data_IF_431495092912
#
_entry.id   IF_431495092912
#
_cell.length_a   1.000
_cell.length_b   1.000
_cell.length_c   1.000
_cell.angle_alpha   90.00
_cell.angle_beta   90.00
_cell.angle_gamma   90.00
#
_symmetry.space_group_name_H-M   'P 1'
#
loop_
_entity.id
_entity.type
_entity.pdbx_description
1 polymer ?
#
# COMPACT_ATOMS: atom_id res chain seq x y z
N UNK A 1 50.11 -39.36 7.48
CA UNK A 1 49.68 -38.22 8.12
C UNK A 1 49.02 -36.97 7.34
N UNK A 2 47.90 -37.41 6.31
CA UNK A 2 47.39 -35.95 5.40
C UNK A 2 46.05 -35.82 4.86
N UNK A 3 45.63 -36.73 5.47
CA UNK A 3 44.10 -37.16 4.74
C UNK A 3 43.22 -36.82 5.95
N UNK A 4 43.36 -36.13 7.04
CA UNK A 4 41.93 -35.48 8.16
C UNK A 4 41.87 -34.57 7.95
N UNK A 5 42.67 -33.43 7.53
CA UNK A 5 42.44 -31.81 7.54
C UNK A 5 41.53 -31.60 6.25
N UNK A 6 41.41 -32.07 4.96
CA UNK A 6 40.59 -31.79 4.29
C UNK A 6 39.53 -31.81 4.37
N UNK A 7 38.72 -32.66 5.31
CA UNK A 7 37.30 -33.23 5.74
C UNK A 7 36.50 -31.87 6.21
N UNK A 8 37.69 -31.37 7.56
CA UNK A 8 37.11 -30.11 8.50
C UNK A 8 36.64 -28.68 7.70
N UNK A 9 38.17 -28.66 6.64
CA UNK A 9 37.65 -27.53 5.81
C UNK A 9 36.22 -27.77 5.20
N UNK A 10 36.19 -28.24 4.65
CA UNK A 10 34.60 -28.66 3.80
C UNK A 10 33.55 -28.85 4.70
N UNK A 11 33.12 -28.74 6.15
CA UNK A 11 32.12 -28.74 7.05
C UNK A 11 31.75 -27.60 7.24
N UNK A 12 32.76 -26.52 7.47
CA UNK A 12 32.24 -24.96 7.84
C UNK A 12 31.85 -24.24 6.71
N UNK A 13 32.40 -24.48 5.76
CA UNK A 13 31.75 -23.69 4.11
C UNK A 13 30.03 -24.27 4.11
N UNK A 14 29.98 -25.14 4.54
CA UNK A 14 28.77 -25.85 4.48
C UNK A 14 27.60 -24.79 5.41
N UNK A 15 27.49 -25.07 6.73
CA UNK A 15 27.23 -24.44 8.07
C UNK A 15 27.53 -23.04 7.93
N UNK A 16 28.13 -21.89 7.25
CA UNK A 16 28.21 -20.93 6.94
C UNK A 16 27.35 -20.57 5.88
N UNK A 17 26.85 -21.42 5.01
CA UNK A 17 26.16 -21.00 3.57
C UNK A 17 24.67 -21.18 4.25
N UNK A 18 24.21 -22.35 5.38
CA UNK A 18 22.96 -22.28 5.85
C UNK A 18 22.29 -21.54 6.80
N UNK A 19 23.19 -21.07 7.48
CA UNK A 19 22.95 -20.06 8.40
C UNK A 19 22.88 -18.83 7.30
N UNK A 20 23.76 -18.08 6.83
CA UNK A 20 22.91 -16.55 5.67
C UNK A 20 22.09 -17.08 4.83
N UNK A 21 21.42 -18.40 4.40
CA UNK A 21 20.53 -18.70 3.67
C UNK A 21 19.30 -18.47 5.04
N UNK A 22 19.14 -19.11 5.84
CA UNK A 22 18.40 -18.93 6.99
C UNK A 22 18.08 -17.52 7.22
N UNK A 23 19.01 -16.45 7.34
CA UNK A 23 18.82 -14.91 7.69
C UNK A 23 18.32 -14.08 6.73
N UNK A 24 18.58 -14.69 5.08
CA UNK A 24 17.44 -13.60 4.59
C UNK A 24 16.19 -14.41 4.39
N UNK A 25 15.83 -15.85 4.39
CA UNK A 25 14.27 -15.98 4.64
C UNK A 25 13.57 -15.66 6.06
N UNK A 26 14.06 -15.54 6.91
CA UNK A 26 13.78 -15.13 8.03
C UNK A 26 12.69 -13.78 8.03
N UNK A 27 13.67 -12.57 6.79
CA UNK A 27 12.97 -11.32 6.92
C UNK A 27 12.00 -11.34 5.84
N UNK A 28 11.67 -12.43 5.14
CA UNK A 28 10.68 -12.67 3.88
C UNK A 28 9.54 -12.66 4.88
N UNK A 29 9.37 -12.66 5.69
CA UNK A 29 8.01 -12.78 6.95
C UNK A 29 7.71 -11.35 7.33
N UNK A 30 7.78 -10.14 6.35
CA UNK A 30 6.59 -8.73 6.11
C UNK A 30 6.22 -9.20 5.38
N UNK A 31 4.81 -9.36 6.07
CA UNK A 31 3.33 -9.78 5.14
C UNK A 31 3.40 -8.78 4.61
N UNK A 32 3.16 -9.28 3.26
CA UNK A 32 2.61 -8.30 2.06
C UNK A 32 0.96 -7.77 2.49
N UNK A 33 0.80 -6.99 2.85
CA UNK A 33 0.04 -7.02 4.10
C UNK A 33 -1.12 -6.92 2.64
N UNK A 34 -2.35 -7.38 2.37
CA UNK A 34 -3.07 -7.52 1.27
C UNK A 34 -4.50 -6.69 2.05
N UNK A 35 -4.88 -5.77 0.86
CA UNK A 35 -6.27 -5.34 0.93
C UNK A 35 -6.76 -6.60 1.31
N UNK A 36 -8.04 -5.73 2.55
CA UNK A 36 -8.58 -6.79 3.10
C UNK A 36 -10.34 -5.84 2.70
N UNK A 37 -11.51 -7.34 2.87
CA UNK A 37 -12.55 -6.78 2.72
C UNK A 37 -13.13 -5.67 3.69
N UNK A 38 -13.89 -4.40 3.32
CA UNK A 38 -14.77 -3.88 4.36
C UNK A 38 -15.72 -3.96 5.51
N UNK A 39 -15.96 -4.18 6.58
CA UNK A 39 -16.91 -4.61 7.28
C UNK A 39 -18.52 -4.59 7.23
N UNK A 40 -18.72 -5.34 7.03
CA UNK A 40 -20.47 -4.93 6.74
C UNK A 40 -21.27 -3.99 7.49
N UNK A 41 -20.84 -3.36 8.79
CA UNK A 41 -22.20 -2.28 9.84
C UNK A 41 -21.35 -1.23 9.31
N UNK A 42 -20.69 -1.27 8.05
CA UNK A 42 -20.16 0.64 8.13
C UNK A 42 -21.26 1.36 7.30
N UNK A 43 -21.28 2.75 7.81
CA UNK A 43 -22.38 3.87 7.22
C UNK A 43 -22.21 3.94 6.12
N UNK A 44 -20.72 3.65 4.99
CA UNK A 44 -20.70 4.21 3.88
C UNK A 44 -19.99 2.63 2.99
N UNK A 45 -19.79 2.86 1.80
CA UNK A 45 -18.83 1.83 0.85
C UNK A 45 -17.28 2.37 1.33
N UNK A 46 -16.60 1.84 1.75
CA UNK A 46 -15.06 1.74 2.24
C UNK A 46 -14.50 2.60 1.09
N UNK A 47 -13.38 3.81 0.52
CA UNK A 47 -12.81 3.91 -0.27
C UNK A 47 -11.39 4.00 -0.07
N UNK A 48 -10.84 3.70 0.78
CA UNK A 48 -9.75 3.51 1.75
C UNK A 48 -9.33 2.61 2.85
N UNK A 49 -8.49 2.26 3.10
CA UNK A 49 -7.95 1.47 4.48
C UNK A 49 -6.26 2.05 4.64
N UNK A 50 -5.99 2.55 5.94
CA UNK A 50 -5.01 2.29 6.24
C UNK A 50 -4.47 1.25 7.13
N UNK A 51 -3.63 0.68 6.94
CA UNK A 51 -2.40 -0.77 7.64
C UNK A 51 -1.70 -0.11 8.45
N UNK A 52 -1.68 -0.24 10.05
CA UNK A 52 -0.35 0.01 10.76
C UNK A 52 -0.17 -1.41 10.89
N UNK A 53 1.02 -1.18 11.51
CA UNK A 53 1.81 -2.42 11.82
C UNK A 53 1.73 -2.36 13.24
N UNK A 54 1.18 -4.01 13.10
CA UNK A 54 0.24 -4.69 14.63
C UNK A 54 -0.68 -4.11 15.01
N UNK A 55 -1.61 -3.32 14.15
CA UNK A 55 -2.89 -3.25 13.83
C UNK A 55 -4.04 -3.92 12.82
N UNK A 56 -5.39 -4.22 13.16
CA UNK A 56 -5.99 -4.07 12.18
C UNK A 56 -6.35 -2.91 11.28
N UNK A 57 -6.90 -2.78 10.40
CA UNK A 57 -6.73 -1.94 9.18
C UNK A 57 -8.02 -0.88 9.98
N UNK A 58 -7.67 0.37 9.60
CA UNK A 58 -8.64 1.22 9.41
C UNK A 58 -9.48 1.66 8.24
N UNK A 59 -10.20 1.50 8.14
CA UNK A 59 -11.64 1.84 7.07
C UNK A 59 -11.60 3.08 7.25
N UNK A 60 -11.66 3.96 5.60
CA UNK A 60 -12.19 5.44 5.12
C UNK A 60 -13.56 5.34 4.68
N UNK A 61 -13.97 5.91 4.50
CA UNK A 61 -15.05 6.56 3.45
C UNK A 61 -14.67 7.32 2.45
N UNK A 62 -14.13 8.26 2.95
CA UNK A 62 -13.04 9.69 2.21
C UNK A 62 -11.70 9.20 1.97
N UNK A 63 -11.11 9.62 1.38
CA UNK A 63 -10.01 9.68 0.33
C UNK A 63 -8.91 10.90 0.60
N UNK A 64 -9.16 11.74 1.01
CA UNK A 64 -9.31 13.43 1.20
C UNK A 64 -9.01 12.93 2.99
N UNK A 65 -10.09 12.50 3.78
CA UNK A 65 -9.64 12.18 4.90
C UNK A 65 -9.19 11.67 5.49
N UNK A 66 -8.78 10.09 4.73
CA UNK A 66 -7.48 9.01 5.06
C UNK A 66 -6.42 9.94 4.52
N UNK A 67 -5.63 10.38 3.35
CA UNK A 67 -4.70 11.26 3.19
C UNK A 67 -4.28 13.06 4.42
N UNK A 68 -5.25 12.70 5.38
CA UNK A 68 -5.18 14.01 5.87
C UNK A 68 -4.85 13.55 7.52
N UNK A 69 -5.45 12.34 7.52
CA UNK A 69 -4.65 11.30 8.91
C UNK A 69 -3.47 10.54 8.59
N UNK A 70 -3.42 10.11 7.18
CA UNK A 70 -2.19 9.43 7.14
C UNK A 70 -0.70 10.37 6.58
N UNK A 71 -1.39 12.03 6.50
CA UNK A 71 -0.26 12.92 6.60
C UNK A 71 0.26 13.53 7.99
N UNK A 72 -0.62 13.28 9.25
CA UNK A 72 -0.57 13.82 10.08
C UNK A 72 1.05 13.85 10.82
N UNK A 73 1.19 14.75 11.71
CA UNK A 73 2.35 14.70 12.73
C UNK A 73 1.92 13.49 13.47
N UNK A 74 0.79 13.48 14.33
CA UNK A 74 0.58 12.59 15.34
C UNK A 74 -0.05 11.35 15.02
N UNK A 75 0.64 10.61 14.49
CA UNK A 75 0.18 8.78 13.45
C UNK A 75 -0.37 8.40 14.65
N UNK A 76 -1.52 7.31 14.55
CA UNK A 76 -2.03 6.52 15.74
C UNK A 76 -0.73 5.08 16.12
N UNK A 77 0.03 5.38 14.67
CA UNK A 77 0.85 4.00 14.78
C UNK A 77 1.36 4.15 13.32
N UNK A 78 2.91 3.30 13.11
CA UNK A 78 3.93 3.68 11.83
C UNK A 78 2.81 2.59 10.85
N UNK A 79 2.10 3.40 9.67
CA UNK A 79 1.64 2.87 8.32
C UNK A 79 2.63 2.50 7.77
N UNK A 80 2.15 0.89 7.88
CA UNK A 80 2.67 -0.42 6.72
C UNK A 80 2.22 0.29 4.99
N UNK A 81 1.63 -0.04 4.87
CA UNK A 81 0.87 0.40 3.57
C UNK A 81 -0.63 0.87 3.71
N UNK A 82 -0.94 1.53 2.86
CA UNK A 82 -2.45 2.00 2.45
C UNK A 82 -3.07 1.39 0.88
N UNK A 83 -4.46 1.13 1.08
CA UNK A 83 -4.88 0.77 0.10
C UNK A 83 -6.03 1.74 -0.28
N UNK A 84 -6.64 1.43 -1.69
CA UNK A 84 -7.54 2.71 -2.08
C UNK A 84 -8.30 1.64 -3.05
N UNK A 85 -9.73 2.32 -2.96
CA UNK A 85 -10.88 1.62 -3.86
C UNK A 85 -10.81 1.71 -5.71
N UNK A 86 -10.78 1.12 -6.68
CA UNK A 86 -10.30 1.49 -7.85
C UNK A 86 -11.91 1.70 -8.30
N UNK A 87 -11.86 3.01 -8.65
CA UNK A 87 -13.24 3.66 -9.09
C UNK A 87 -13.56 3.48 -10.68
N UNK A 88 -12.10 2.81 -11.39
CA UNK A 88 -12.49 2.16 -12.95
C UNK A 88 -13.50 1.01 -12.72
N UNK A 89 -13.06 0.30 -11.56
CA UNK A 89 -13.57 -1.12 -11.74
C UNK A 89 -14.73 -1.47 -11.30
N UNK A 90 -15.64 -2.40 -11.82
CA UNK A 90 -17.22 -3.05 -11.88
C UNK A 90 -16.99 -4.24 -10.62
N UNK A 91 -17.16 -3.55 -9.40
CA UNK A 91 -17.11 -3.86 -8.33
C UNK A 91 -16.08 -4.09 -6.95
N UNK A 92 -15.60 -4.72 -6.18
CA UNK A 92 -14.75 -4.55 -5.18
C UNK A 92 -13.33 -4.69 -5.65
N UNK A 93 -12.17 -3.66 -5.67
CA UNK A 93 -11.23 -3.38 -6.25
C UNK A 93 -10.23 -3.16 -5.44
N UNK A 94 -8.93 -3.57 -4.90
CA UNK A 94 -8.27 -2.58 -4.47
C UNK A 94 -6.57 -2.75 -4.87
N UNK A 95 -6.38 -1.18 -4.82
CA UNK A 95 -4.81 -1.28 -5.39
C UNK A 95 -4.11 -0.20 -3.91
N UNK A 96 -2.75 -0.79 -4.40
CA UNK A 96 -1.89 0.13 -3.28
C UNK A 96 -1.88 1.19 -3.76
N UNK A 97 -1.75 2.38 -2.55
CA UNK A 97 -2.14 3.87 -2.75
C UNK A 97 -1.30 4.53 -4.01
N UNK A 98 0.10 4.09 -3.40
CA UNK A 98 1.09 4.32 -4.09
C UNK A 98 1.23 4.51 -5.48
N UNK A 99 0.32 3.46 -5.82
CA UNK A 99 0.75 3.06 -7.11
C UNK A 99 -0.75 3.49 -8.07
N UNK A 100 -1.36 3.91 -7.35
CA UNK A 100 -3.08 4.56 -7.86
C UNK A 100 -2.61 5.66 -8.95
N UNK A 101 -3.21 5.85 -10.05
CA UNK A 101 -3.64 7.36 -10.38
C UNK A 101 -4.84 8.18 -9.98
N UNK A 102 -4.45 9.18 -9.25
CA UNK A 102 -5.65 9.83 -8.63
C UNK A 102 -6.96 11.29 -9.27
N UNK A 103 -7.74 11.28 -9.47
CA UNK A 103 -8.48 12.53 -9.68
C UNK A 103 -9.48 13.27 -8.37
N UNK A 104 -9.17 14.95 -8.64
CA UNK A 104 -10.05 15.46 -7.62
C UNK A 104 -9.51 17.00 -7.97
N UNK A 105 -10.76 17.46 -7.95
CA UNK A 105 -10.08 19.33 -7.85
C UNK A 105 -11.22 20.48 -7.99
N UNK A 106 -12.57 19.67 -7.78
CA UNK A 106 -13.75 20.27 -7.88
C UNK A 106 -14.19 20.30 -6.22
N UNK A 107 -14.37 21.74 -5.53
CA UNK A 107 -15.00 22.08 -4.39
C UNK A 107 -16.17 20.78 -4.29
N UNK A 108 -16.54 20.06 -3.52
CA UNK A 108 -17.38 18.90 -3.14
C UNK A 108 -17.50 17.29 -4.18
N UNK A 109 -16.15 17.45 -4.71
CA UNK A 109 -16.18 16.11 -5.21
C UNK A 109 -15.55 15.07 -4.72
N UNK A 110 -15.60 14.15 -4.43
CA UNK A 110 -14.56 12.95 -3.66
C UNK A 110 -13.35 12.56 -4.43
N UNK A 111 -12.37 12.40 -4.28
CA UNK A 111 -11.32 11.76 -4.62
C UNK A 111 -11.58 10.40 -5.21
N UNK A 112 -11.43 10.35 -6.57
CA UNK A 112 -11.25 8.97 -7.16
C UNK A 112 -9.74 8.55 -7.12
N UNK A 113 -9.98 7.32 -7.37
CA UNK A 113 -8.44 6.72 -7.43
C UNK A 113 -8.84 5.58 -8.81
N UNK A 114 -7.96 5.65 -9.35
CA UNK A 114 -7.52 4.52 -10.60
C UNK A 114 -6.36 3.82 -10.88
N UNK A 115 -6.82 2.10 -11.14
CA UNK A 115 -5.48 1.14 -11.16
C UNK A 115 -4.59 1.43 -12.89
N UNK A 116 -5.55 2.19 -13.84
CA UNK A 116 -5.60 1.92 -15.22
C UNK A 116 -5.22 4.02 -15.24
N UNK A 117 -4.24 3.84 -15.66
CA UNK A 117 -3.42 5.48 -15.91
C UNK A 117 -4.66 5.83 -17.18
N UNK A 118 -4.68 5.19 -18.39
CA UNK A 118 -5.49 5.70 -19.35
C UNK A 118 -6.89 5.81 -19.41
N UNK A 119 -7.47 5.27 -18.35
CA UNK A 119 -9.25 5.18 -17.57
C UNK A 119 -8.98 6.78 -17.18
N UNK A 120 -8.05 6.85 -16.19
CA UNK A 120 -7.41 8.33 -15.39
C UNK A 120 -7.67 9.20 -16.40
N UNK A 121 -7.16 8.79 -17.56
CA UNK A 121 -6.78 10.29 -17.90
C UNK A 121 -8.23 10.12 -18.93
N UNK A 122 -8.84 9.24 -19.16
CA UNK A 122 -9.96 9.59 -20.17
C UNK A 122 -11.47 9.93 -19.39
N UNK A 123 -11.39 9.67 -18.10
CA UNK A 123 -12.00 10.26 -17.04
C UNK A 123 -11.74 11.27 -16.64
N UNK A 124 -10.54 12.31 -16.71
CA UNK A 124 -10.56 13.40 -16.22
C UNK A 124 -10.72 14.24 -17.83
N UNK A 125 -10.27 13.98 -18.60
CA UNK A 125 -10.56 14.66 -20.11
C UNK A 125 -12.16 14.80 -19.86
N UNK A 126 -13.34 13.63 -20.16
CA UNK A 126 -14.62 13.90 -20.01
C UNK A 126 -15.10 14.89 -19.06
N UNK A 127 -14.16 15.02 -18.08
CA UNK A 127 -15.33 15.85 -16.92
C UNK A 127 -14.33 17.47 -16.79
N UNK A 128 -13.22 17.64 -17.46
CA UNK A 128 -12.44 18.78 -17.70
C UNK A 128 -11.74 18.71 -16.31
N UNK A 129 -11.28 17.88 -15.74
CA UNK A 129 -10.12 17.70 -14.48
C UNK A 129 -8.54 17.45 -15.01
N UNK A 130 -8.15 17.52 -14.00
CA UNK A 130 -6.74 16.64 -14.53
C UNK A 130 -6.74 15.65 -13.30
N UNK A 131 -5.46 14.98 -13.95
CA UNK A 131 -4.91 13.71 -13.11
C UNK A 131 -3.78 14.12 -12.03
N UNK A 132 -3.61 13.66 -11.01
CA UNK A 132 -2.57 13.59 -10.09
C UNK A 132 -1.75 12.72 -9.73
N UNK A 133 -0.53 12.68 -9.02
CA UNK A 133 0.30 11.29 -8.61
C UNK A 133 -0.31 11.33 -7.52
N UNK A 134 0.26 9.90 -6.75
CA UNK A 134 0.04 9.45 -5.44
C UNK A 134 0.67 11.06 -4.12
N UNK A 135 1.66 11.49 -4.49
CA UNK A 135 2.45 12.06 -3.20
C UNK A 135 1.61 13.50 -3.45
N UNK A 136 0.81 14.04 -4.76
CA UNK A 136 -0.40 15.41 -4.49
C UNK A 136 -1.36 14.89 -3.59
N UNK A 137 -1.90 13.79 -4.23
CA UNK A 137 -3.25 13.04 -3.45
C UNK A 137 -2.61 13.34 -1.58
N UNK A 138 -1.25 12.53 -1.26
CA UNK A 138 -0.87 12.30 -0.07
C UNK A 138 -0.67 13.72 1.03
N UNK A 139 -0.15 14.86 0.34
CA UNK A 139 0.09 16.03 0.77
C UNK A 139 -1.18 16.85 1.30
N UNK A 140 -2.40 15.91 1.21
CA UNK A 140 -3.82 16.67 0.72
C UNK A 140 -3.63 17.90 0.12
N UNK A 141 -4.35 17.96 -0.39
CA UNK A 141 -5.06 19.64 -1.10
C UNK A 141 -5.35 20.48 -0.28
N UNK A 142 -3.53 21.10 -0.17
CA UNK A 142 -4.09 22.20 0.87
C UNK A 142 -3.97 23.42 -0.01
N UNK A 143 -5.38 23.91 0.24
CA UNK A 143 -5.32 25.65 -0.64
C UNK A 143 -4.52 26.77 0.72
#
# INVERSE_FOLDING_TARGET
MKTTLRTYAMQLAAIGAVLLLAFWQTHAGDSQAAAVSAPSGMRCAAQGQIHYRGAAPSFHCDLAEMFALASAQEQRGHISTMFVRDSGASGEHWIPAAQAQYIGRQPRQPLLAFADKQRALDYASRNGIQTMPYSLALLGIRD
#
